data_IF_647062311272
#
_entry.id   IF_647062311272
#
_cell.length_a   1.000
_cell.length_b   1.000
_cell.length_c   1.000
_cell.angle_alpha   90.00
_cell.angle_beta   90.00
_cell.angle_gamma   90.00
#
_symmetry.space_group_name_H-M   'P 1'
#
loop_
_entity.id
_entity.type
_entity.pdbx_description
1 polymer ?
#
# COMPACT_ATOMS: atom_id res chain seq x y z
N UNK A 1 8.64 -6.43 -2.69
CA UNK A 1 7.99 -6.53 -1.79
C UNK A 1 6.55 -5.46 -2.07
N UNK A 2 5.40 -6.45 -1.94
CA UNK A 2 4.81 -5.34 -2.46
C UNK A 2 3.77 -4.20 -1.19
N UNK A 3 3.29 -3.29 -1.70
CA UNK A 3 3.02 -2.55 -0.87
C UNK A 3 1.30 -2.02 -0.83
N UNK A 4 0.43 -2.32 -0.59
CA UNK A 4 -0.76 -1.73 -0.30
C UNK A 4 -1.92 -1.16 0.28
N UNK A 5 -2.19 -0.15 -0.18
CA UNK A 5 -3.45 0.69 1.30
C UNK A 5 -4.25 -0.64 1.87
N UNK A 6 -4.34 -1.90 1.51
CA UNK A 6 -5.43 -2.66 1.84
C UNK A 6 -4.77 -3.95 2.35
N UNK A 7 -3.34 -4.17 2.24
CA UNK A 7 -2.78 -5.14 2.39
C UNK A 7 -2.76 -6.04 3.41
N UNK A 8 -2.98 -7.58 3.92
CA UNK A 8 -3.08 -8.15 4.98
C UNK A 8 -1.90 -8.48 5.22
N UNK A 9 -1.33 -8.44 6.17
CA UNK A 9 -0.01 -9.16 6.65
C UNK A 9 0.11 -10.33 7.54
N UNK A 10 0.78 -11.60 6.70
CA UNK A 10 1.15 -12.43 8.13
C UNK A 10 2.07 -11.69 9.39
N UNK A 11 2.31 -12.22 10.21
CA UNK A 11 3.00 -11.86 11.53
C UNK A 11 4.46 -11.54 11.21
N UNK A 12 5.18 -12.33 10.24
CA UNK A 12 6.64 -12.19 9.72
C UNK A 12 6.53 -11.54 8.69
N UNK A 13 5.90 -11.15 7.94
CA UNK A 13 6.02 -10.52 6.87
C UNK A 13 5.74 -8.81 7.32
N UNK A 14 5.15 -9.12 8.46
CA UNK A 14 4.60 -7.31 8.91
C UNK A 14 6.22 -6.89 9.79
N UNK A 15 6.49 -7.72 10.60
CA UNK A 15 8.27 -7.95 11.40
C UNK A 15 9.24 -7.64 10.38
N UNK A 16 9.36 -8.34 9.31
CA UNK A 16 10.43 -7.50 8.41
C UNK A 16 9.94 -6.32 7.79
N UNK A 17 8.57 -6.05 7.15
CA UNK A 17 8.32 -4.70 7.03
C UNK A 17 8.95 -3.32 7.78
N UNK A 18 7.94 -4.00 9.10
CA UNK A 18 8.45 -2.66 10.11
C UNK A 18 9.65 -2.51 10.08
N UNK A 19 10.89 -3.31 10.39
CA UNK A 19 12.00 -3.56 10.86
C UNK A 19 12.65 -2.36 9.28
N UNK A 20 12.04 -3.07 8.19
CA UNK A 20 12.87 -1.88 7.20
C UNK A 20 12.44 -0.67 7.05
N UNK A 21 11.20 -0.21 7.84
CA UNK A 21 10.67 0.81 7.82
C UNK A 21 11.44 1.86 9.10
N UNK A 22 11.99 1.28 10.35
CA UNK A 22 13.14 1.20 11.19
C UNK A 22 14.68 1.99 10.32
N UNK A 23 14.73 0.73 9.76
CA UNK A 23 16.28 1.28 9.12
C UNK A 23 16.00 2.22 8.47
N UNK A 24 15.28 2.94 7.55
CA UNK A 24 15.02 4.36 7.06
C UNK A 24 14.98 4.98 7.81
N UNK A 25 14.15 5.27 8.82
CA UNK A 25 14.04 6.27 9.83
C UNK A 25 14.76 6.56 10.69
N UNK A 26 15.68 5.34 11.37
CA UNK A 26 17.11 6.00 11.72
C UNK A 26 18.10 6.05 11.09
N UNK A 27 18.42 5.85 9.53
CA UNK A 27 19.19 6.31 8.65
C UNK A 27 19.53 7.54 8.94
N UNK A 28 18.09 8.62 8.77
CA UNK A 28 17.85 10.12 8.26
C UNK A 28 17.89 10.28 9.89
N UNK A 29 18.16 10.15 10.87
CA UNK A 29 18.30 10.51 12.39
C UNK A 29 20.01 10.46 12.25
N UNK A 30 20.82 9.93 12.08
CA UNK A 30 22.04 9.47 12.05
C UNK A 30 22.26 8.59 13.39
N UNK A 31 21.23 7.59 14.13
CA UNK A 31 21.17 6.86 14.92
C UNK A 31 20.97 5.73 14.75
N UNK A 32 21.35 4.52 15.87
CA UNK A 32 22.15 2.89 14.65
C UNK A 32 20.36 2.43 15.06
N UNK A 33 19.91 2.17 14.39
CA UNK A 33 18.75 0.47 14.37
C UNK A 33 19.32 -0.85 14.46
N UNK A 34 19.42 -1.45 15.64
CA UNK A 34 19.62 -2.57 16.01
C UNK A 34 18.56 -3.56 15.98
N UNK A 35 18.18 -4.51 14.78
CA UNK A 35 17.47 -5.62 15.33
C UNK A 35 17.66 -6.77 15.73
N UNK A 36 17.07 -7.36 16.88
CA UNK A 36 17.35 -8.52 17.58
C UNK A 36 16.79 -9.90 16.51
N UNK A 37 17.54 -10.91 16.26
CA UNK A 37 17.04 -11.77 15.70
C UNK A 37 16.30 -13.31 16.67
N UNK A 38 14.99 -13.29 16.44
CA UNK A 38 14.35 -13.95 17.08
C UNK A 38 14.49 -15.95 17.16
N UNK A 39 15.25 -15.95 16.27
CA UNK A 39 16.19 -17.32 16.22
C UNK A 39 17.17 -17.57 17.06
N UNK A 40 17.59 -17.57 18.00
CA UNK A 40 18.52 -17.53 18.95
C UNK A 40 17.81 -16.87 20.35
N UNK A 41 17.38 -18.09 20.78
CA UNK A 41 16.27 -18.25 22.51
C UNK A 41 15.83 -16.67 22.75
N UNK A 42 14.57 -16.65 21.74
CA UNK A 42 13.60 -15.69 21.41
C UNK A 42 14.05 -14.45 21.99
N UNK A 43 13.53 -13.29 21.81
CA UNK A 43 13.46 -11.82 21.88
C UNK A 43 13.62 -11.15 23.10
N UNK A 44 12.38 -11.86 23.66
CA UNK A 44 12.33 -10.83 25.72
C UNK A 44 11.71 -10.16 25.76
N UNK A 45 11.06 -9.97 24.71
CA UNK A 45 9.73 -8.96 24.57
C UNK A 45 9.81 -7.52 23.58
N UNK A 46 10.98 -7.65 23.20
CA UNK A 46 11.57 -6.71 21.88
C UNK A 46 12.25 -7.59 20.71
N UNK A 47 11.84 -7.03 19.72
CA UNK A 47 12.27 -7.23 18.15
C UNK A 47 13.66 -6.56 17.71
N UNK A 48 13.79 -5.25 18.34
CA UNK A 48 15.20 -4.56 17.88
C UNK A 48 14.78 -3.17 18.90
N UNK A 49 16.07 -2.56 18.32
CA UNK A 49 16.03 -1.05 19.88
C UNK A 49 17.11 0.14 18.87
N UNK A 50 17.00 0.99 19.36
CA UNK A 50 17.83 2.29 18.51
C UNK A 50 18.80 2.83 19.96
N UNK A 51 19.79 3.54 19.37
CA UNK A 51 21.10 4.32 19.95
C UNK A 51 20.08 5.36 20.90
N UNK A 52 19.14 6.00 20.21
CA UNK A 52 18.38 6.97 21.06
C UNK A 52 17.23 6.38 21.91
N UNK A 53 17.52 5.59 22.48
CA UNK A 53 16.96 4.62 23.55
C UNK A 53 15.48 4.31 23.29
N UNK A 54 14.79 4.05 22.13
CA UNK A 54 13.42 2.93 21.84
C UNK A 54 13.73 1.49 21.96
N UNK A 55 13.11 0.69 22.13
CA UNK A 55 12.82 -0.51 21.81
C UNK A 55 11.78 -0.85 21.48
N UNK A 56 11.55 -1.72 20.18
CA UNK A 56 10.63 -2.02 19.45
C UNK A 56 9.97 -3.41 19.71
N UNK A 57 8.57 -3.73 19.39
CA UNK A 57 8.14 -5.09 19.50
C UNK A 57 7.33 -4.96 18.33
N UNK A 58 7.23 -5.80 17.49
CA UNK A 58 6.16 -5.47 15.90
C UNK A 58 5.21 -6.53 16.38
N UNK A 59 3.81 -6.06 15.91
CA UNK A 59 2.45 -7.13 16.18
C UNK A 59 1.69 -7.30 15.08
N UNK A 60 1.65 -8.15 14.37
CA UNK A 60 0.23 -8.13 13.24
C UNK A 60 -1.08 -9.20 13.81
N UNK A 61 -1.69 -8.61 14.47
CA UNK A 61 -2.64 -9.62 15.08
C UNK A 61 -3.48 -10.25 13.66
N UNK A 62 -3.94 -11.71 13.93
CA UNK A 62 -4.54 -12.27 13.10
C UNK A 62 -5.83 -13.07 13.24
N UNK A 63 -6.93 -12.71 12.56
CA UNK A 63 -8.17 -13.88 12.36
C UNK A 63 -8.15 -12.00 13.21
N UNK A 64 -9.02 -11.43 12.73
CA UNK A 64 -9.45 -9.73 13.04
C UNK A 64 -10.53 -9.66 12.64
N UNK A 65 -11.98 -9.71 13.53
CA UNK A 65 -13.40 -9.80 11.98
C UNK A 65 -13.69 -8.35 13.25
N UNK A 66 -13.57 -7.75 13.89
CA UNK A 66 -13.79 -6.33 14.55
C UNK A 66 -13.04 -5.59 15.33
N UNK A 67 -13.48 -4.27 15.81
CA UNK A 67 -12.43 -3.29 16.01
C UNK A 67 -11.98 -4.08 17.78
N UNK A 68 -12.99 -4.55 18.53
CA UNK A 68 -13.24 -5.40 20.02
C UNK A 68 -12.22 -6.15 19.85
N UNK A 69 -12.26 -7.07 18.69
CA UNK A 69 -11.40 -8.06 18.66
C UNK A 69 -9.68 -7.44 18.19
N UNK A 70 -9.58 -6.66 17.80
CA UNK A 70 -8.17 -6.07 17.27
C UNK A 70 -7.46 -5.57 18.67
N UNK A 71 -8.47 -4.66 19.34
CA UNK A 71 -8.36 -4.07 20.63
C UNK A 71 -7.32 -5.00 21.73
N UNK A 72 -8.55 -6.05 21.71
CA UNK A 72 -8.29 -7.40 22.73
C UNK A 72 -6.77 -7.77 22.59
N UNK A 73 -6.74 -8.15 21.23
CA UNK A 73 -4.99 -8.87 20.82
C UNK A 73 -4.22 -8.01 21.07
N UNK A 74 -4.30 -6.97 20.46
CA UNK A 74 -3.12 -5.78 20.85
C UNK A 74 -2.78 -5.09 22.40
N UNK A 75 -4.29 -5.10 22.88
CA UNK A 75 -3.83 -5.01 24.65
C UNK A 75 -3.18 -6.29 25.29
N UNK A 76 -3.52 -7.53 24.66
CA UNK A 76 -3.06 -8.82 25.81
C UNK A 76 -1.60 -8.86 25.05
N UNK A 77 -1.01 -8.62 23.63
CA UNK A 77 0.28 -8.64 23.10
C UNK A 77 0.80 -7.63 24.06
N UNK A 78 1.05 -6.44 24.19
CA UNK A 78 1.23 -5.14 25.20
C UNK A 78 1.53 -5.79 26.44
N UNK A 79 0.61 -6.54 26.85
CA UNK A 79 0.78 -6.79 28.40
C UNK A 79 1.83 -7.91 28.44
N UNK A 80 1.86 -9.08 27.58
CA UNK A 80 2.46 -10.13 28.01
C UNK A 80 3.81 -9.65 27.44
N UNK A 81 4.28 -9.09 26.66
CA UNK A 81 5.70 -8.56 26.31
C UNK A 81 6.33 -7.65 27.04
N UNK A 82 5.19 -6.41 27.72
CA UNK A 82 5.89 -5.76 28.91
C UNK A 82 6.46 -7.00 29.92
N UNK A 83 5.44 -7.79 30.16
CA UNK A 83 5.56 -8.23 31.61
C UNK A 83 7.51 -9.60 30.88
N UNK A 84 7.44 -10.04 29.92
CA UNK A 84 8.40 -10.40 29.36
C UNK A 84 9.47 -9.21 29.18
N UNK A 85 9.81 -7.80 29.01
CA UNK A 85 10.71 -6.56 28.96
C UNK A 85 11.13 -6.99 30.42
N UNK A 86 9.94 -6.44 31.90
CA UNK A 86 10.38 -6.61 33.24
C UNK A 86 11.58 -7.67 33.24
N UNK A 87 10.53 -8.60 32.84
CA UNK A 87 11.08 -10.02 33.61
C UNK A 87 12.77 -10.42 33.35
N UNK A 88 12.95 -10.35 32.08
CA UNK A 88 14.28 -10.81 31.60
C UNK A 88 15.17 -9.83 31.58
N UNK A 89 15.38 -9.06 32.95
CA UNK A 89 16.25 -8.13 33.56
C UNK A 89 17.96 -8.00 32.87
N UNK A 90 18.42 -9.37 33.10
CA UNK A 90 19.90 -9.69 32.54
C UNK A 90 20.04 -9.74 31.07
N UNK A 91 18.95 -10.18 30.43
CA UNK A 91 19.15 -10.20 28.70
C UNK A 91 18.96 -8.86 28.41
N UNK A 92 18.23 -8.26 29.07
CA UNK A 92 17.59 -6.87 28.33
C UNK A 92 18.55 -5.55 28.63
N UNK A 93 19.52 -5.82 29.94
CA UNK A 93 20.47 -4.87 30.26
C UNK A 93 21.88 -5.45 29.27
N UNK A 94 22.23 -6.91 28.89
CA UNK A 94 23.22 -7.47 28.06
C UNK A 94 22.94 -6.67 26.16
N UNK A 95 21.67 -6.32 26.07
CA UNK A 95 21.32 -5.62 24.69
C UNK A 95 21.77 -4.11 24.81
N UNK A 96 21.60 -3.68 25.65
CA UNK A 96 21.16 -2.16 25.62
C UNK A 96 22.70 -1.69 26.48
N UNK A 97 23.38 -2.50 27.19
CA UNK A 97 24.73 -2.33 27.83
C UNK A 97 24.35 -0.80 28.58
N UNK A 98 24.92 0.41 28.50
CA UNK A 98 24.87 1.03 29.59
C UNK A 98 22.99 1.96 28.71
N UNK A 99 23.15 1.72 27.58
CA UNK A 99 21.65 2.45 27.10
C UNK A 99 20.71 2.76 28.39
N UNK A 100 20.00 3.80 28.55
CA UNK A 100 18.94 3.68 29.39
C UNK A 100 17.37 3.93 27.84
N UNK A 101 16.49 2.95 27.75
CA UNK A 101 15.22 3.15 27.00
C UNK A 101 14.18 3.86 27.55
N UNK A 102 14.06 5.16 26.88
CA UNK A 102 13.18 6.15 26.95
C UNK A 102 11.91 6.01 26.33
N UNK A 103 11.51 5.32 25.32
CA UNK A 103 10.69 3.98 24.75
C UNK A 103 10.23 2.68 24.61
N UNK A 104 9.48 2.32 25.02
CA UNK A 104 9.27 1.04 24.49
C UNK A 104 7.79 1.22 23.15
N UNK A 105 8.26 0.41 22.16
CA UNK A 105 6.88 1.27 21.20
C UNK A 105 5.92 -0.32 20.70
N UNK A 106 4.97 -0.73 20.89
CA UNK A 106 4.63 -1.71 20.12
C UNK A 106 3.83 -1.17 18.86
N UNK A 107 4.81 -1.57 17.49
CA UNK A 107 4.52 -1.29 16.25
C UNK A 107 3.36 -2.09 15.25
N UNK A 108 2.38 -1.72 15.16
CA UNK A 108 1.15 -2.89 14.47
C UNK A 108 0.93 -2.21 12.89
N UNK A 109 0.40 -2.79 12.17
CA UNK A 109 -0.40 -2.27 11.01
C UNK A 109 -1.03 -1.62 11.14
N UNK A 110 -1.95 -1.17 11.88
CA UNK A 110 -3.00 -0.78 12.47
C UNK A 110 -3.45 -0.61 13.76
N UNK A 111 -4.08 0.68 14.69
CA UNK A 111 -4.66 0.75 16.06
C UNK A 111 -6.03 1.28 15.20
N UNK A 112 -7.03 1.19 16.17
CA UNK A 112 -8.47 1.59 16.02
C UNK A 112 -9.32 2.41 17.84
N UNK A 113 -8.48 2.06 18.58
CA UNK A 113 -9.41 2.56 19.53
C UNK A 113 -7.96 3.35 20.93
N UNK A 114 -8.58 4.74 21.25
CA UNK A 114 -7.75 5.38 22.34
C UNK A 114 -7.82 4.61 23.77
N UNK A 115 -8.58 3.37 23.78
CA UNK A 115 -8.48 2.52 25.10
C UNK A 115 -6.66 1.73 24.70
N UNK A 116 -6.19 1.52 23.78
CA UNK A 116 -5.13 0.81 23.91
C UNK A 116 -4.17 1.77 23.90
N UNK A 117 -4.31 3.34 23.82
CA UNK A 117 -3.33 4.38 24.87
C UNK A 117 -3.49 4.40 25.64
N UNK A 118 -4.18 4.39 26.37
CA UNK A 118 -4.93 3.98 27.71
C UNK A 118 -3.89 3.17 28.56
N UNK A 119 -4.41 2.15 28.11
CA UNK A 119 -3.78 1.04 28.64
C UNK A 119 -1.85 0.72 28.38
N UNK A 120 -1.25 1.57 27.28
CA UNK A 120 -0.13 2.07 27.47
C UNK A 120 0.55 2.73 28.57
N UNK A 121 -0.22 3.85 28.95
CA UNK A 121 -0.30 4.33 30.13
C UNK A 121 -0.17 3.97 31.24
N UNK A 122 -1.00 2.55 31.41
CA UNK A 122 -0.80 2.12 32.26
C UNK A 122 0.13 1.28 32.48
N UNK A 123 0.81 0.72 31.28
CA UNK A 123 1.87 -0.04 31.10
C UNK A 123 3.24 0.65 31.55
N UNK A 124 3.40 1.81 30.98
CA UNK A 124 4.05 2.95 31.22
C UNK A 124 4.34 2.79 32.99
N UNK A 125 3.44 3.15 33.89
CA UNK A 125 3.43 3.22 35.05
C UNK A 125 4.21 1.77 35.78
N UNK A 126 3.50 0.61 35.34
CA UNK A 126 4.02 -0.82 35.39
C UNK A 126 5.79 -0.49 35.35
N UNK A 127 6.12 -0.47 34.43
CA UNK A 127 7.70 -0.41 34.06
C UNK A 127 8.29 0.37 35.08
N UNK A 128 7.90 1.78 35.43
CA UNK A 128 8.49 2.74 35.79
C UNK A 128 8.49 2.23 37.60
N UNK A 129 7.71 1.44 37.79
CA UNK A 129 7.40 1.05 39.40
C UNK A 129 8.78 0.25 39.57
N UNK A 130 8.92 -0.72 38.78
CA UNK A 130 9.79 -1.92 38.40
C UNK A 130 11.68 -1.43 38.79
N UNK A 131 11.76 -0.04 38.27
CA UNK A 131 12.83 1.04 38.79
C UNK A 131 13.76 -0.13 37.99
N UNK A 132 14.20 -0.10 36.96
CA UNK A 132 14.82 -0.96 35.92
C UNK A 132 16.20 -0.20 35.43
N UNK A 133 16.87 -1.40 35.46
CA UNK A 133 18.87 -0.43 35.48
C UNK A 133 19.04 0.16 33.93
N UNK A 134 17.93 0.02 33.13
CA UNK A 134 18.23 0.16 31.80
C UNK A 134 16.91 0.81 31.26
N UNK A 135 15.65 1.34 32.16
CA UNK A 135 14.97 2.07 31.33
C UNK A 135 15.19 3.89 32.07
N UNK A 136 15.23 4.61 31.47
CA UNK A 136 14.64 6.00 31.99
C UNK A 136 13.77 6.63 32.95
N UNK A 137 13.67 6.65 34.43
CA UNK A 137 13.51 6.48 35.40
C UNK A 137 11.92 7.76 35.50
N UNK A 138 12.39 8.78 34.25
CA UNK A 138 11.63 10.40 33.83
C UNK A 138 10.85 9.96 32.77
N UNK A 139 11.38 9.74 31.84
CA UNK A 139 11.34 9.86 30.62
C UNK A 139 10.15 9.11 30.36
N UNK A 140 10.40 7.01 30.68
CA UNK A 140 9.93 6.14 29.76
C UNK A 140 8.52 6.51 29.19
N UNK A 141 8.04 6.13 28.58
CA UNK A 141 6.57 5.67 27.99
C UNK A 141 6.65 4.41 26.87
N UNK A 142 5.24 3.44 26.93
CA UNK A 142 5.18 2.61 26.31
C UNK A 142 4.12 3.50 25.47
N UNK A 143 4.73 3.29 23.98
CA UNK A 143 3.44 4.10 22.68
C UNK A 143 2.94 2.48 21.76
N UNK A 144 2.38 3.01 21.12
CA UNK A 144 1.81 2.45 20.41
C UNK A 144 2.28 3.38 18.90
N UNK A 145 2.58 2.38 17.64
CA UNK A 145 2.99 3.13 16.26
C UNK A 145 2.11 2.19 15.30
N UNK A 146 1.51 2.79 14.40
CA UNK A 146 1.31 2.15 12.94
C UNK A 146 1.60 2.70 12.01
N UNK A 147 0.83 2.26 10.80
CA UNK A 147 1.94 2.63 9.14
C UNK A 147 1.80 3.86 8.55
N UNK A 148 0.39 4.68 9.94
CA UNK A 148 0.60 6.26 9.48
C UNK A 148 1.77 6.78 9.96
N UNK A 149 2.51 6.67 11.20
CA UNK A 149 3.80 6.81 11.84
C UNK A 149 4.80 6.84 10.58
N UNK A 150 5.05 5.76 9.65
CA UNK A 150 5.81 5.49 8.85
C UNK A 150 5.53 5.58 7.54
N UNK A 151 4.80 6.93 6.82
CA UNK A 151 4.46 7.19 5.56
C UNK A 151 5.75 7.76 5.15
N UNK A 152 6.61 8.85 5.54
CA UNK A 152 7.91 9.30 4.90
C UNK A 152 8.97 8.01 4.24
N UNK A 153 9.18 6.84 5.56
CA UNK A 153 9.56 5.61 5.34
C UNK A 153 9.33 4.91 3.91
N UNK A 154 7.76 5.13 4.08
CA UNK A 154 7.06 4.28 2.98
C UNK A 154 7.32 4.71 1.38
N UNK A 155 7.31 5.86 1.47
CA UNK A 155 7.73 7.16 0.18
C UNK A 155 9.05 6.64 0.09
N UNK A 156 9.83 6.61 1.13
CA UNK A 156 11.32 6.12 0.80
C UNK A 156 11.38 4.92 0.08
N UNK A 157 10.47 3.68 0.34
CA UNK A 157 10.86 2.42 0.07
C UNK A 157 10.73 2.59 -2.05
N UNK A 158 9.36 2.97 -1.75
CA UNK A 158 8.85 3.18 -3.16
C UNK A 158 9.63 4.16 -4.07
N UNK A 159 10.25 4.61 -3.90
CA UNK A 159 10.77 5.56 -4.49
C UNK A 159 12.85 5.17 -5.24
N UNK A 160 13.12 4.16 -3.94
CA UNK A 160 13.98 3.38 -4.08
C UNK A 160 13.88 2.49 -4.85
N UNK A 161 12.82 1.93 -5.56
CA UNK A 161 12.65 0.59 -5.93
C UNK A 161 12.88 -0.81 -5.18
N UNK A 162 12.74 -0.52 -3.74
CA UNK A 162 12.56 -1.22 -2.59
C UNK A 162 11.63 -2.23 -2.42
N UNK A 163 10.52 -1.69 -2.64
CA UNK A 163 9.17 -1.79 -2.94
C UNK A 163 8.21 -1.21 -3.89
N UNK A 164 7.32 -1.97 -4.35
CA UNK A 164 6.59 -1.81 -5.33
C UNK A 164 5.17 -1.68 -5.12
N UNK A 165 4.58 -0.60 -4.97
CA UNK A 165 2.74 -0.29 -5.23
C UNK A 165 2.00 -1.35 -5.61
N UNK A 166 1.26 -1.41 -5.26
CA UNK A 166 0.49 -2.87 -5.78
C UNK A 166 -0.91 -2.27 -5.13
N UNK A 167 -1.90 -1.42 -6.02
CA UNK A 167 -3.37 -1.36 -5.56
C UNK A 167 -4.14 -2.56 -5.82
N UNK A 168 -5.27 -2.45 -5.00
CA UNK A 168 -6.26 -3.17 -5.14
C UNK A 168 -7.33 -2.75 -6.00
N UNK A 169 -7.99 -3.52 -7.33
CA UNK A 169 -8.50 -2.68 -8.28
C UNK A 169 -10.40 -3.14 -7.41
N UNK A 170 -11.13 -2.15 -7.35
CA UNK A 170 -12.66 -2.13 -6.69
C UNK A 170 -13.14 -2.98 -8.06
N UNK A 171 -14.08 -4.04 -7.57
CA UNK A 171 -14.70 -4.58 -8.01
C UNK A 171 -16.15 -3.67 -8.59
N UNK A 172 -16.24 -4.21 -9.95
CA UNK A 172 -17.85 -3.06 -10.15
C UNK A 172 -18.91 -4.26 -10.89
N UNK A 173 -19.85 -3.81 -10.00
CA UNK A 173 -20.63 -4.87 -10.28
C UNK A 173 -21.44 -4.66 -11.70
N UNK A 174 -22.63 -5.60 -12.64
CA UNK A 174 -23.00 -5.42 -13.41
C UNK A 174 -24.25 -4.05 -13.30
N UNK A 175 -24.90 -3.95 -12.23
CA UNK A 175 -25.83 -2.93 -12.29
C UNK A 175 -24.97 -1.17 -11.96
N UNK A 176 -23.85 -1.44 -11.89
CA UNK A 176 -23.06 -0.65 -11.76
C UNK A 176 -22.71 0.16 -13.14
N UNK A 177 -22.20 -1.14 -14.27
CA UNK A 177 -21.74 -0.73 -15.55
C UNK A 177 -23.38 -0.12 -16.22
N UNK A 178 -24.11 -0.77 -16.31
CA UNK A 178 -25.67 -0.03 -16.81
C UNK A 178 -26.14 0.88 -16.59
N UNK A 179 -25.83 1.51 -15.11
CA UNK A 179 -25.99 2.79 -14.79
C UNK A 179 -25.01 3.90 -15.13
N UNK A 180 -23.63 3.61 -14.96
CA UNK A 180 -22.58 4.48 -16.34
C UNK A 180 -23.25 4.28 -17.89
N UNK A 181 -23.72 3.58 -18.11
CA UNK A 181 -23.78 3.29 -19.79
C UNK A 181 -25.09 3.83 -19.83
N UNK A 182 -25.53 3.95 -18.92
CA UNK A 182 -27.43 5.13 -19.10
C UNK A 182 -27.12 6.99 -18.55
N UNK A 183 -26.70 6.59 -18.14
CA UNK A 183 -25.75 8.20 -17.48
C UNK A 183 -24.89 8.99 -18.52
N UNK A 184 -24.11 8.27 -19.54
CA UNK A 184 -23.25 8.88 -20.82
C UNK A 184 -23.69 7.80 -21.71
N UNK A 185 -24.74 8.03 -22.40
CA UNK A 185 -25.21 7.45 -23.51
C UNK A 185 -24.53 7.34 -24.69
N UNK A 186 -24.29 8.85 -24.79
CA UNK A 186 -22.96 9.13 -25.72
C UNK A 186 -21.80 8.27 -26.36
N UNK A 187 -21.20 7.61 -24.62
CA UNK A 187 -19.79 6.56 -24.73
C UNK A 187 -20.37 5.58 -25.16
N UNK A 188 -21.44 4.73 -24.53
CA UNK A 188 -22.05 3.51 -25.31
C UNK A 188 -22.26 3.63 -26.27
N UNK A 189 -22.83 4.69 -26.94
CA UNK A 189 -23.09 4.62 -28.21
C UNK A 189 -21.65 4.73 -29.07
N UNK A 190 -20.94 5.67 -28.96
CA UNK A 190 -19.79 5.26 -29.49
C UNK A 190 -18.83 4.18 -29.57
N UNK A 191 -18.52 3.73 -28.56
CA UNK A 191 -18.39 2.39 -27.75
C UNK A 191 -18.76 1.19 -29.06
N UNK A 192 -20.05 1.26 -29.23
CA UNK A 192 -20.84 0.20 -29.81
C UNK A 192 -20.66 0.25 -31.33
N UNK A 193 -20.83 1.75 -31.79
CA UNK A 193 -20.28 1.88 -33.37
C UNK A 193 -18.80 1.78 -33.67
N UNK A 194 -17.77 1.96 -32.33
CA UNK A 194 -16.92 1.16 -33.17
C UNK A 194 -16.61 -0.52 -33.22
N UNK A 195 -17.29 -0.86 -31.86
CA UNK A 195 -16.74 -2.36 -32.09
C UNK A 195 -17.65 -3.07 -33.36
N UNK A 196 -18.82 -2.34 -33.84
CA UNK A 196 -19.18 -3.02 -34.72
C UNK A 196 -18.80 -3.18 -35.86
N UNK A 197 -17.48 -2.31 -36.15
CA UNK A 197 -16.75 -2.38 -37.27
C UNK A 197 -15.70 -3.89 -37.03
N UNK A 198 -16.02 -3.81 -36.17
CA UNK A 198 -14.79 -5.43 -35.75
C UNK A 198 -15.24 -6.94 -35.84
N UNK A 199 -17.01 -6.64 -35.71
CA UNK A 199 -17.75 -8.01 -35.23
C UNK A 199 -19.43 -7.65 -35.52
N UNK A 200 -19.48 -8.33 -36.35
CA UNK A 200 -21.24 -7.97 -36.73
C UNK A 200 -22.08 -8.83 -35.85
N UNK A 201 -21.75 -9.85 -34.83
CA UNK A 201 -22.33 -10.62 -33.90
C UNK A 201 -22.75 -9.37 -32.54
N UNK A 202 -23.68 -8.97 -32.53
CA UNK A 202 -24.20 -8.57 -31.41
C UNK A 202 -24.23 -8.94 -29.71
N UNK A 203 -24.28 -10.10 -29.63
CA UNK A 203 -23.93 -10.75 -28.13
C UNK A 203 -22.23 -10.21 -28.18
N UNK A 204 -21.11 -10.51 -28.76
CA UNK A 204 -19.84 -10.47 -28.62
C UNK A 204 -19.55 -8.86 -28.79
N UNK A 205 -20.16 -7.90 -29.54
CA UNK A 205 -19.70 -6.36 -29.02
C UNK A 205 -20.79 -6.03 -27.98
N UNK A 206 -21.65 -6.61 -27.34
CA UNK A 206 -22.18 -6.21 -26.01
C UNK A 206 -21.66 -6.42 -24.60
N UNK A 207 -20.68 -7.51 -25.00
CA UNK A 207 -20.13 -7.86 -23.70
C UNK A 207 -18.56 -7.22 -24.03
N UNK A 208 -17.86 -6.94 -25.00
CA UNK A 208 -16.87 -6.20 -25.53
C UNK A 208 -17.10 -4.77 -24.76
N UNK A 209 -18.39 -4.41 -24.76
CA UNK A 209 -18.73 -3.04 -24.27
C UNK A 209 -18.38 -2.93 -22.59
N UNK A 210 -19.43 -3.93 -22.79
CA UNK A 210 -19.33 -4.06 -20.71
C UNK A 210 -18.10 -3.98 -20.45
N UNK A 211 -17.24 -4.76 -21.02
CA UNK A 211 -16.02 -5.13 -20.47
C UNK A 211 -15.08 -4.03 -20.53
N UNK A 212 -15.33 -2.78 -21.87
CA UNK A 212 -14.24 -2.20 -22.06
C UNK A 212 -14.97 -1.03 -20.99
N UNK A 213 -15.92 -0.92 -20.13
CA UNK A 213 -16.77 0.19 -19.42
C UNK A 213 -16.40 -0.45 -18.10
N UNK A 214 -16.53 -1.45 -17.96
CA UNK A 214 -15.91 -2.07 -16.49
C UNK A 214 -14.41 -1.37 -16.25
N UNK A 215 -13.71 -1.72 -16.92
CA UNK A 215 -12.50 -1.32 -17.29
C UNK A 215 -12.10 -0.03 -16.74
N UNK A 216 -12.73 0.87 -17.83
CA UNK A 216 -12.41 2.34 -17.95
C UNK A 216 -13.07 2.70 -16.23
N UNK A 217 -14.24 2.40 -15.66
CA UNK A 217 -14.65 2.50 -14.40
C UNK A 217 -13.38 1.95 -13.34
N UNK A 218 -12.71 1.32 -13.67
CA UNK A 218 -11.88 0.58 -12.36
C UNK A 218 -10.73 1.09 -12.61
N UNK A 219 -10.07 2.17 -14.26
CA UNK A 219 -9.03 2.24 -14.14
C UNK A 219 -9.73 3.98 -13.44
N UNK A 220 -10.25 4.37 -13.59
CA UNK A 220 -10.36 5.93 -12.96
C UNK A 220 -10.61 5.72 -11.58
N UNK A 221 -11.03 4.79 -10.72
CA UNK A 221 -11.19 4.68 -9.18
C UNK A 221 -9.69 4.28 -8.64
N UNK A 222 -9.00 3.66 -9.62
CA UNK A 222 -7.15 3.94 -9.34
C UNK A 222 -6.32 4.75 -9.85
N UNK A 223 -7.24 5.58 -10.91
CA UNK A 223 -6.25 6.84 -10.67
C UNK A 223 -6.79 8.05 -10.04
N UNK A 224 -7.86 7.69 -9.15
CA UNK A 224 -8.46 8.88 -8.28
C UNK A 224 -7.90 8.60 -6.77
N UNK A 225 -7.53 7.50 -6.38
CA UNK A 225 -6.58 7.20 -5.27
C UNK A 225 -5.07 7.28 -5.85
N UNK A 226 -4.60 6.97 -6.19
CA UNK A 226 -3.34 7.33 -6.77
C UNK A 226 -3.13 8.89 -6.83
N UNK A 227 -4.25 9.71 -7.15
CA UNK A 227 -4.12 11.27 -7.03
C UNK A 227 -4.27 12.24 -5.61
N UNK A 228 -5.20 10.89 -5.16
CA UNK A 228 -5.37 11.50 -3.50
C UNK A 228 -4.11 11.20 -2.30
N UNK A 229 -3.64 10.19 -2.77
CA UNK A 229 -2.57 9.15 -1.67
C UNK A 229 -1.09 9.28 -2.30
N UNK A 230 -0.83 9.06 -3.57
CA UNK A 230 0.06 8.97 -4.30
C UNK A 230 0.43 10.05 -5.24
N UNK A 231 0.42 10.90 -5.29
CA UNK A 231 0.25 12.02 -6.27
C UNK A 231 1.34 11.93 -7.56
N UNK A 232 2.83 11.65 -7.36
CA UNK A 232 3.64 11.45 -8.25
C UNK A 232 3.57 10.20 -9.07
N UNK A 233 2.54 9.37 -8.71
CA UNK A 233 2.63 8.09 -9.42
C UNK A 233 1.08 8.84 -10.32
N UNK A 234 0.12 9.31 -9.88
CA UNK A 234 -0.76 9.70 -10.67
C UNK A 234 0.04 10.73 -11.70
N UNK A 235 0.99 11.79 -11.39
CA UNK A 235 1.64 12.22 -11.97
C UNK A 235 2.27 11.65 -14.03
N UNK A 236 2.91 10.69 -13.14
CA UNK A 236 3.99 10.55 -14.20
C UNK A 236 3.00 9.27 -15.07
N UNK A 237 1.57 8.66 -14.27
CA UNK A 237 0.67 8.08 -15.54
C UNK A 237 -0.22 8.97 -16.00
N UNK A 238 -0.71 9.97 -15.64
CA UNK A 238 -1.33 11.10 -16.21
C UNK A 238 -0.56 11.55 -17.77
N UNK A 239 0.47 12.30 -17.33
CA UNK A 239 1.77 12.44 -18.41
C UNK A 239 2.08 11.73 -19.24
N UNK A 240 2.09 10.31 -18.87
CA UNK A 240 2.24 9.10 -20.36
C UNK A 240 1.16 9.08 -20.78
N UNK A 241 -0.11 8.75 -20.30
CA UNK A 241 -1.73 8.89 -21.40
C UNK A 241 -1.67 10.09 -22.15
N UNK A 242 -1.67 11.00 -21.29
CA UNK A 242 -1.65 12.20 -22.58
C UNK A 242 -0.64 12.64 -23.98
N UNK A 243 0.75 12.09 -23.12
CA UNK A 243 1.81 12.33 -24.47
C UNK A 243 1.22 11.10 -25.40
N UNK A 244 1.12 9.60 -24.94
CA UNK A 244 0.18 8.13 -26.10
C UNK A 244 -0.82 9.13 -26.82
N UNK A 245 -1.80 9.65 -25.94
CA UNK A 245 -3.15 10.46 -27.22
C UNK A 245 -2.75 11.32 -28.05
N UNK A 246 -1.98 12.24 -28.15
CA UNK A 246 -1.25 12.92 -28.98
C UNK A 246 -0.43 12.43 -30.11
N UNK A 247 0.11 11.13 -29.45
CA UNK A 247 0.81 10.57 -30.60
C UNK A 247 0.11 9.44 -31.40
N UNK A 248 -1.23 9.30 -30.61
CA UNK A 248 -2.08 8.48 -31.12
C UNK A 248 -2.98 9.11 -32.63
N UNK A 249 -3.10 10.56 -32.26
CA UNK A 249 -3.23 11.63 -33.10
C UNK A 249 -2.81 11.41 -34.67
N UNK A 250 -1.27 11.42 -34.37
CA UNK A 250 -0.41 11.42 -35.65
C UNK A 250 -0.60 10.37 -36.55
N UNK A 251 -0.13 9.02 -35.30
CA UNK A 251 -0.46 7.84 -35.85
C UNK A 251 -1.40 7.07 -36.61
N UNK A 252 -2.60 7.81 -36.29
CA UNK A 252 -4.42 7.72 -37.20
C UNK A 252 -3.89 8.44 -38.74
N UNK A 253 -2.92 9.14 -38.88
CA UNK A 253 -3.05 10.58 -39.87
C UNK A 253 -2.09 8.93 -40.97
N UNK A 254 -1.32 8.04 -40.57
CA UNK A 254 -0.55 7.13 -41.73
C UNK A 254 -1.18 5.48 -41.18
N UNK A 255 -1.97 5.38 -40.25
CA UNK A 255 -2.09 4.32 -39.62
C UNK A 255 -2.22 2.56 -40.59
N UNK A 256 -1.53 1.96 -40.06
CA UNK A 256 -1.03 -0.01 -40.31
C UNK A 256 -2.49 -0.58 -39.46
N UNK A 257 -3.07 -1.69 -40.39
CA UNK A 257 -4.27 -2.39 -39.49
C UNK A 257 -3.80 -2.89 -38.15
N UNK A 258 -2.20 -3.10 -38.01
CA UNK A 258 -1.75 -3.97 -37.07
C UNK A 258 -1.46 -2.61 -35.87
N UNK A 259 -1.63 -1.53 -36.41
CA UNK A 259 -1.59 -0.59 -35.10
C UNK A 259 -3.28 0.19 -34.75
N UNK A 260 -3.84 -0.55 -35.31
CA UNK A 260 -5.25 -0.05 -35.03
C UNK A 260 -6.26 -0.60 -34.15
N UNK A 261 -5.02 -2.22 -33.63
CA UNK A 261 -5.94 -2.92 -33.00
C UNK A 261 -5.53 -2.50 -31.35
N UNK A 262 -7.12 -2.70 -30.57
CA UNK A 262 -7.18 -2.59 -29.51
C UNK A 262 -5.92 -3.00 -28.51
N UNK A 263 -5.52 -4.16 -28.44
CA UNK A 263 -4.48 -4.65 -28.08
C UNK A 263 -2.87 -4.06 -28.33
N UNK A 264 -2.74 -3.85 -29.48
CA UNK A 264 -2.00 -3.05 -29.79
C UNK A 264 -1.29 -1.80 -28.82
N UNK A 265 -2.52 -1.00 -28.90
CA UNK A 265 -2.61 0.25 -27.75
C UNK A 265 -2.73 0.11 -26.42
N UNK A 266 -3.10 -0.79 -26.13
CA UNK A 266 -3.03 -1.30 -24.68
C UNK A 266 -1.39 -1.58 -24.18
N UNK A 267 -0.49 -2.54 -24.81
CA UNK A 267 0.43 -3.31 -25.28
C UNK A 267 1.79 -2.02 -25.19
N UNK A 268 1.38 -0.64 -25.96
CA UNK A 268 2.48 0.06 -26.29
C UNK A 268 2.21 1.35 -24.92
N UNK A 269 0.53 1.48 -24.41
CA UNK A 269 0.85 2.29 -23.17
C UNK A 269 1.24 1.80 -22.24
N UNK A 270 1.15 0.46 -22.09
CA UNK A 270 1.73 -0.50 -21.06
C UNK A 270 3.18 -0.50 -21.04
N UNK A 271 3.41 -0.53 -22.10
CA UNK A 271 5.10 -0.79 -21.90
C UNK A 271 5.60 0.91 -21.70
N UNK A 272 4.90 1.95 -22.99
CA UNK A 272 5.35 3.39 -21.81
C UNK A 272 5.43 3.79 -20.65
N UNK A 273 4.16 3.29 -20.04
CA UNK A 273 3.90 3.46 -18.31
C UNK A 273 4.86 2.67 -17.59
N UNK A 274 5.40 1.20 -17.96
CA UNK A 274 6.30 0.32 -17.25
C UNK A 274 7.71 1.19 -17.30
N UNK A 275 7.82 1.73 -18.53
CA UNK A 275 9.00 2.54 -18.56
C UNK A 275 9.52 3.80 -17.05
N UNK A 276 8.08 4.62 -17.34
CA UNK A 276 8.18 5.85 -16.43
C UNK A 276 7.19 5.62 -15.18
N UNK A 277 7.01 4.85 -14.87
CA UNK A 277 5.90 4.62 -13.31
C UNK A 277 6.30 3.18 -12.92
N UNK A 278 6.93 2.90 -11.63
CA UNK A 278 7.20 2.11 -10.99
C UNK A 278 6.22 1.42 -9.81
N UNK A 279 4.76 1.22 -10.63
CA UNK A 279 3.32 0.78 -10.44
C UNK A 279 3.57 -0.94 -10.85
N UNK A 280 2.71 -1.42 -10.17
CA UNK A 280 2.70 -3.24 -10.05
C UNK A 280 2.21 -3.23 -11.37
N UNK A 281 2.80 -3.95 -11.69
CA UNK A 281 2.28 -5.20 -13.63
C UNK A 281 0.99 -4.63 -13.18
N UNK A 282 0.74 -5.39 -12.90
CA UNK A 282 -1.14 -5.89 -12.86
C UNK A 282 -1.70 -4.67 -12.50
N UNK A 283 -1.51 -3.11 -11.68
CA UNK A 283 -1.88 -2.21 -12.07
C UNK A 283 -1.60 -1.53 -13.37
N UNK A 284 -0.65 -1.67 -14.07
CA UNK A 284 -0.08 -1.15 -14.86
C UNK A 284 -1.28 -1.83 -15.97
N UNK A 285 -1.49 -3.26 -16.32
CA UNK A 285 -2.26 -3.55 -17.34
C UNK A 285 -3.53 -3.17 -16.89
N UNK A 286 -4.34 -3.51 -15.72
CA UNK A 286 -5.86 -2.42 -15.31
C UNK A 286 -5.84 -1.19 -15.83
N UNK A 287 -4.69 -0.54 -15.59
CA UNK A 287 -4.65 1.13 -16.07
C UNK A 287 -4.85 1.43 -17.18
N UNK A 288 -3.66 0.59 -18.25
CA UNK A 288 -3.73 0.71 -18.95
C UNK A 288 -4.64 0.70 -20.27
N UNK A 289 -5.40 -1.00 -19.92
CA UNK A 289 -6.69 -1.05 -20.48
C UNK A 289 -8.14 -0.33 -20.08
N UNK A 290 -8.07 0.33 -19.07
CA UNK A 290 -9.27 1.24 -18.97
C UNK A 290 -8.76 2.43 -19.27
N UNK A 291 -7.67 2.77 -19.24
CA UNK A 291 -7.37 4.85 -20.60
C UNK A 291 -7.62 4.12 -21.77
N UNK A 292 -7.15 2.87 -22.37
CA UNK A 292 -7.37 3.21 -24.01
C UNK A 292 -9.00 2.83 -24.33
N UNK A 293 -9.84 2.11 -22.97
CA UNK A 293 -11.30 1.35 -23.22
C UNK A 293 -11.70 3.34 -23.15
N UNK A 294 -11.11 4.36 -22.39
CA UNK A 294 -11.80 5.63 -22.43
C UNK A 294 -11.69 6.39 -23.88
N UNK A 295 -10.59 6.22 -23.74
CA UNK A 295 -10.40 6.99 -25.42
C UNK A 295 -11.45 6.38 -26.41
N UNK A 296 -11.53 4.94 -26.46
CA UNK A 296 -12.50 4.74 -27.18
C UNK A 296 -13.76 4.87 -27.32
N UNK A 297 -13.93 5.59 -25.60
CA UNK A 297 -15.73 6.21 -25.43
C UNK A 297 -15.35 6.93 -25.90
N UNK A 298 -14.19 8.27 -25.80
CA UNK A 298 -14.18 9.82 -25.75
C UNK A 298 -13.80 10.46 -26.71
N UNK A 299 -13.40 9.64 -27.61
CA UNK A 299 -12.55 9.79 -28.84
C UNK A 299 -11.30 10.10 -29.60
N UNK A 300 -10.94 9.70 -30.69
CA UNK A 300 -9.65 9.34 -31.38
C UNK A 300 -9.67 7.91 -31.80
N UNK A 301 -9.54 7.12 -31.06
CA UNK A 301 -9.60 5.58 -31.76
C UNK A 301 -10.29 5.54 -32.52
N UNK A 302 -10.46 5.05 -33.50
CA UNK A 302 -11.63 4.07 -34.42
C UNK A 302 -11.03 3.50 -35.13
N UNK A 303 -11.60 2.06 -35.84
CA UNK A 303 -11.30 1.03 -36.69
C UNK A 303 -11.58 1.61 -37.81
N UNK A 304 -11.53 1.27 -38.84
CA UNK A 304 -11.37 1.09 -40.33
C UNK A 304 -12.20 -0.17 -40.71
#
# INVERSE_FOLDING_TARGET
MNISPSKIWSPKEWEIHANKLLRIRYRHLKEDYIPIPDQDRGDGGIEGFSLDGYAYQMYCPQDVTTISSLYEKQRTKMTDDIKKFISNKKKMKGFFGDLKIKRWVLVVPEHKTKDLVTHATKKTSEVKIENLEYVDSENFRVLIWDLEEFKREEAELLSSGLAVLKLDPIDVSSSHIEGYQSEAPEFSENITRKLSKLSSNVSVINRGKDTLTKNAIISQNMMCELKQEYGEYYEQINTTAVNRAEQLDIEALDASPETQKINYQISTLKQQLQKNCKLHTDNLDTISTGIVADWLMNCTLDFE
#
